data_IF_863320718823
#
_entry.id   IF_863320718823
#
_cell.length_a   1.000
_cell.length_b   1.000
_cell.length_c   1.000
_cell.angle_alpha   90.00
_cell.angle_beta   90.00
_cell.angle_gamma   90.00
#
_symmetry.space_group_name_H-M   'P 1'
#
loop_
_entity.id
_entity.type
_entity.pdbx_description
1 polymer ?
#
# COMPACT_ATOMS: atom_id res chain seq x y z
N UNK A 1 75.91 2.51 -3.17
CA UNK A 1 75.75 1.14 -2.17
C UNK A 1 74.13 1.38 -1.74
N UNK A 2 73.54 0.39 -2.22
CA UNK A 2 71.78 0.43 -2.02
C UNK A 2 71.43 0.68 -0.20
N UNK A 3 70.32 0.88 -0.06
CA UNK A 3 69.47 0.30 0.41
C UNK A 3 68.07 0.96 0.50
N UNK A 4 67.48 0.08 -0.08
CA UNK A 4 65.68 0.52 -0.04
C UNK A 4 65.01 -0.14 1.46
N UNK A 5 64.03 0.95 1.89
CA UNK A 5 63.39 -0.49 2.84
C UNK A 5 62.23 0.24 2.56
N UNK A 6 61.21 -0.33 2.50
CA UNK A 6 59.64 -0.43 1.93
C UNK A 6 59.13 -0.34 3.29
N UNK A 7 57.74 -0.19 3.20
CA UNK A 7 56.35 -0.01 4.03
C UNK A 7 56.47 0.24 5.50
N UNK A 8 55.90 1.09 5.46
CA UNK A 8 55.14 1.41 6.75
C UNK A 8 53.49 1.79 6.60
N UNK A 9 52.98 0.51 6.99
CA UNK A 9 51.35 -0.07 6.99
C UNK A 9 51.07 1.46 7.95
N UNK A 10 49.91 2.21 7.48
CA UNK A 10 48.89 3.00 7.99
C UNK A 10 47.40 1.79 8.50
N UNK A 11 48.12 1.46 9.77
CA UNK A 11 46.94 1.00 10.67
C UNK A 11 45.98 1.73 10.86
N UNK A 12 44.76 1.83 9.98
CA UNK A 12 43.45 2.51 10.80
C UNK A 12 42.99 2.34 11.98
N UNK A 13 43.46 2.94 12.95
CA UNK A 13 42.81 2.51 14.61
C UNK A 13 41.35 3.11 14.20
N UNK A 14 40.61 1.96 14.44
CA UNK A 14 38.92 2.05 14.69
C UNK A 14 39.43 2.03 16.08
N UNK A 15 38.97 3.65 16.62
CA UNK A 15 38.37 4.39 17.83
C UNK A 15 37.05 3.45 18.22
N UNK A 16 37.42 2.37 18.87
CA UNK A 16 36.80 1.40 19.63
C UNK A 16 35.69 2.55 20.78
N UNK A 17 34.68 4.02 20.24
CA UNK A 17 33.93 4.71 21.15
C UNK A 17 32.81 3.43 21.86
N UNK A 18 33.52 2.37 22.44
CA UNK A 18 32.26 2.48 23.51
C UNK A 18 32.05 3.58 24.48
N UNK A 19 30.81 4.19 23.80
CA UNK A 19 30.11 5.19 24.92
C UNK A 19 29.38 4.27 25.54
N UNK A 20 29.17 3.52 26.83
CA UNK A 20 28.23 3.47 27.78
C UNK A 20 27.11 4.27 27.44
N UNK A 21 25.99 3.73 27.03
CA UNK A 21 24.58 5.07 27.37
C UNK A 21 24.37 5.58 29.01
N UNK A 22 25.05 6.49 28.90
CA UNK A 22 24.19 7.21 30.47
C UNK A 22 23.19 6.86 30.77
N UNK A 23 22.60 6.52 31.65
CA UNK A 23 21.02 5.84 32.00
C UNK A 23 20.37 7.24 31.51
N UNK A 24 20.28 8.18 30.54
CA UNK A 24 19.45 9.03 30.34
C UNK A 24 17.82 8.31 31.19
N UNK A 25 17.12 9.33 31.83
CA UNK A 25 16.06 8.68 32.36
C UNK A 25 15.21 8.84 31.09
N UNK A 26 14.42 7.82 30.99
CA UNK A 26 13.35 7.76 29.61
C UNK A 26 12.30 8.51 29.60
N UNK A 27 12.76 9.91 29.29
CA UNK A 27 11.71 10.60 28.88
C UNK A 27 10.23 10.27 27.96
N UNK A 28 8.97 9.96 28.89
CA UNK A 28 7.96 9.49 28.57
C UNK A 28 7.30 10.54 27.26
N UNK A 29 7.53 11.57 28.01
CA UNK A 29 7.06 13.09 26.85
C UNK A 29 8.27 12.93 25.11
N UNK A 30 8.98 12.48 25.41
CA UNK A 30 9.86 12.56 24.15
C UNK A 30 9.72 11.45 23.57
N UNK A 31 9.52 9.80 24.15
CA UNK A 31 9.28 9.09 23.36
C UNK A 31 7.79 8.89 22.69
N UNK A 32 6.69 9.47 23.57
CA UNK A 32 5.10 9.51 22.74
C UNK A 32 5.40 10.69 21.77
N UNK A 33 5.84 11.66 21.67
CA UNK A 33 5.90 12.57 20.91
C UNK A 33 6.85 11.79 19.49
N UNK A 34 8.05 11.29 19.72
CA UNK A 34 8.53 10.26 18.35
C UNK A 34 7.85 8.95 18.09
N UNK A 35 6.71 8.81 18.61
CA UNK A 35 5.83 7.55 18.53
C UNK A 35 5.00 8.03 17.36
N UNK A 36 4.38 9.12 17.59
CA UNK A 36 3.16 9.97 17.05
C UNK A 36 3.78 10.12 15.79
N UNK A 37 5.00 10.60 15.74
CA UNK A 37 5.77 11.33 14.88
C UNK A 37 5.95 9.85 13.73
N UNK A 38 6.54 8.92 13.97
CA UNK A 38 6.84 7.62 13.19
C UNK A 38 5.60 6.78 12.84
N UNK A 39 4.57 7.00 13.38
CA UNK A 39 3.22 6.69 13.46
C UNK A 39 2.77 7.03 12.15
N UNK A 40 2.53 8.48 12.18
CA UNK A 40 2.62 9.60 11.20
C UNK A 40 3.41 9.52 9.62
N UNK A 41 4.44 8.94 10.06
CA UNK A 41 5.48 8.68 9.01
C UNK A 41 5.39 7.31 8.14
N UNK A 42 4.76 6.27 8.83
CA UNK A 42 4.36 4.74 8.41
C UNK A 42 3.24 5.16 6.85
N UNK A 43 2.75 5.98 6.85
CA UNK A 43 1.67 6.36 5.82
C UNK A 43 2.36 7.45 5.18
N UNK A 44 1.90 6.91 3.34
CA UNK A 44 2.19 8.23 2.37
C UNK A 44 2.17 8.94 2.34
N UNK A 45 2.62 10.30 1.92
CA UNK A 45 1.53 11.23 2.17
C UNK A 45 0.19 11.36 1.10
N UNK A 46 -0.07 10.84 0.12
CA UNK A 46 -0.78 10.28 -1.11
C UNK A 46 -1.94 9.27 -0.06
N UNK A 47 -1.43 8.68 0.33
CA UNK A 47 -2.64 7.84 1.44
C UNK A 47 -3.33 8.49 2.52
N UNK A 48 -2.51 9.16 3.36
CA UNK A 48 -2.87 10.38 4.30
C UNK A 48 -3.98 11.38 3.62
N UNK A 49 -3.40 11.63 2.87
CA UNK A 49 -5.03 12.84 1.85
C UNK A 49 -6.27 11.24 1.30
N UNK A 50 -5.55 10.56 1.02
CA UNK A 50 -7.00 9.75 0.77
C UNK A 50 -7.98 9.29 1.71
N UNK A 51 -6.97 9.15 2.98
CA UNK A 51 -8.10 8.52 4.33
C UNK A 51 -8.69 9.94 5.14
N UNK A 52 -8.02 11.10 4.92
CA UNK A 52 -7.91 12.44 5.23
C UNK A 52 -9.91 12.82 4.70
N UNK A 53 -9.61 12.00 3.45
CA UNK A 53 -11.13 12.42 2.72
C UNK A 53 -12.75 11.21 2.99
N UNK A 54 -11.85 10.21 2.91
CA UNK A 54 -12.87 8.96 3.64
C UNK A 54 -13.73 9.51 5.05
N UNK A 55 -12.39 9.96 5.88
CA UNK A 55 -12.45 10.47 7.50
C UNK A 55 -13.82 11.47 7.65
N UNK A 56 -13.71 12.58 6.00
CA UNK A 56 -14.28 13.84 6.51
C UNK A 56 -15.49 13.14 5.80
N UNK A 57 -15.66 12.72 4.83
CA UNK A 57 -17.09 11.74 4.20
C UNK A 57 -17.85 10.85 5.39
N UNK A 58 -16.91 10.16 6.24
CA UNK A 58 -17.30 9.50 7.60
C UNK A 58 -17.97 10.42 8.24
N UNK A 59 -17.75 11.21 8.40
CA UNK A 59 -18.06 12.30 9.52
C UNK A 59 -19.33 13.15 9.24
N UNK A 60 -19.61 13.67 8.44
CA UNK A 60 -20.46 13.86 7.95
C UNK A 60 -21.79 12.81 7.11
N UNK A 61 -21.36 11.94 7.01
CA UNK A 61 -22.41 11.17 7.04
C UNK A 61 -23.17 10.66 8.22
N UNK A 62 -22.60 10.41 9.41
CA UNK A 62 -22.33 10.34 10.64
C UNK A 62 -23.69 11.59 11.30
N UNK A 63 -23.14 12.49 11.37
CA UNK A 63 -23.71 13.82 11.82
C UNK A 63 -25.31 14.14 11.16
N UNK A 64 -25.24 13.71 9.63
CA UNK A 64 -26.58 13.51 9.15
C UNK A 64 -27.22 12.08 9.44
N UNK A 65 -26.77 11.05 9.88
CA UNK A 65 -27.61 10.38 10.26
C UNK A 65 -27.68 10.37 12.14
N UNK A 66 -27.55 11.90 12.70
CA UNK A 66 -27.75 11.73 13.71
C UNK A 66 -26.89 10.41 14.91
N UNK A 67 -25.71 10.30 14.48
CA UNK A 67 -24.92 9.22 15.31
C UNK A 67 -23.95 9.95 15.34
N UNK A 68 -23.23 11.03 15.98
CA UNK A 68 -22.38 11.46 16.74
C UNK A 68 -22.71 11.11 18.36
N UNK A 69 -21.11 10.54 18.89
CA UNK A 69 -21.10 10.87 20.32
C UNK A 69 -21.38 12.28 20.98
N UNK A 70 -21.68 12.66 22.00
CA UNK A 70 -21.51 13.85 23.27
C UNK A 70 -20.49 14.20 22.68
N UNK A 71 -19.11 14.21 22.22
CA UNK A 71 -17.93 14.40 21.73
C UNK A 71 -18.19 14.80 20.54
N UNK A 72 -18.86 14.84 19.64
CA UNK A 72 -18.83 15.06 18.58
C UNK A 72 -18.09 14.36 17.43
N UNK A 73 -17.41 13.67 18.34
CA UNK A 73 -16.70 11.79 17.20
C UNK A 73 -17.49 10.61 16.84
N UNK A 74 -17.42 10.71 15.52
CA UNK A 74 -18.14 9.10 15.01
C UNK A 74 -17.67 7.74 15.21
N UNK A 75 -16.43 8.09 16.17
CA UNK A 75 -16.33 6.80 16.83
C UNK A 75 -16.72 6.44 18.56
N UNK A 76 -16.72 5.49 18.61
CA UNK A 76 -16.59 3.92 18.12
C UNK A 76 -18.18 3.46 17.22
N UNK A 77 -17.49 3.21 16.15
CA UNK A 77 -18.35 3.19 15.10
C UNK A 77 -18.67 1.29 15.14
N UNK A 78 -20.27 1.33 15.15
CA UNK A 78 -20.78 -0.13 15.43
C UNK A 78 -20.76 -0.79 13.73
N UNK A 79 -20.93 -1.96 13.69
CA UNK A 79 -20.81 -2.67 12.35
C UNK A 79 -21.79 -2.48 11.38
N UNK A 80 -23.61 -2.06 11.99
CA UNK A 80 -24.62 -1.36 11.27
C UNK A 80 -24.31 -0.16 10.43
N UNK A 81 -23.45 0.84 11.60
CA UNK A 81 -23.21 1.89 10.84
C UNK A 81 -22.10 2.58 9.57
N UNK A 82 -21.12 1.12 10.00
CA UNK A 82 -20.27 0.61 8.85
C UNK A 82 -20.87 0.10 7.22
N UNK A 83 -22.06 -1.03 7.26
CA UNK A 83 -23.10 -0.94 6.48
C UNK A 83 -23.67 -0.23 5.89
N UNK A 84 -24.26 1.13 6.67
CA UNK A 84 -24.78 2.02 6.08
C UNK A 84 -24.46 2.96 5.41
N UNK A 85 -22.88 3.26 5.89
CA UNK A 85 -22.03 4.15 5.21
C UNK A 85 -21.35 3.42 3.82
N UNK A 86 -21.24 1.69 3.48
CA UNK A 86 -20.62 1.15 2.77
C UNK A 86 -22.01 1.11 1.25
N UNK A 87 -23.05 1.32 1.75
CA UNK A 87 -24.08 1.47 1.25
C UNK A 87 -24.47 3.12 0.88
N UNK A 88 -24.00 4.00 1.78
CA UNK A 88 -24.21 4.92 1.09
C UNK A 88 -23.18 5.40 -0.32
N UNK A 89 -22.10 4.66 0.23
CA UNK A 89 -21.10 5.18 -0.95
C UNK A 89 -21.12 4.40 -2.24
N UNK A 90 -22.14 3.46 -2.62
CA UNK A 90 -22.03 3.00 -3.05
C UNK A 90 -22.99 3.49 -4.75
N UNK A 91 -23.43 4.51 -3.95
CA UNK A 91 -24.39 5.38 -5.04
C UNK A 91 -23.37 6.19 -5.56
N UNK A 92 -22.43 6.47 -4.97
CA UNK A 92 -21.42 7.71 -5.33
C UNK A 92 -20.16 7.02 -6.04
N UNK A 93 -19.67 6.27 -5.61
CA UNK A 93 -18.08 5.54 -5.88
C UNK A 93 -18.28 4.49 -6.14
N UNK A 94 -17.00 4.11 -6.98
CA UNK A 94 -16.99 2.56 -7.81
C UNK A 94 -16.49 1.71 -6.13
N UNK A 95 -17.17 0.09 -6.15
CA UNK A 95 -16.82 -1.22 -5.39
C UNK A 95 -15.48 -0.48 -4.69
N UNK A 96 -14.03 -0.57 -5.78
CA UNK A 96 -13.01 -0.81 -5.09
C UNK A 96 -12.87 0.24 -4.32
N UNK A 97 -12.72 1.40 -4.15
CA UNK A 97 -13.53 2.64 -3.46
C UNK A 97 -13.79 2.63 -1.99
N UNK A 98 -14.83 1.71 -2.17
CA UNK A 98 -15.63 1.53 -1.07
C UNK A 98 -14.42 1.31 0.40
N UNK A 99 -13.77 0.02 0.16
CA UNK A 99 -12.54 -1.04 0.60
C UNK A 99 -11.82 0.19 0.63
N UNK A 100 -10.99 1.18 0.29
CA UNK A 100 -10.46 2.18 0.59
C UNK A 100 -10.76 3.39 1.30
N UNK A 101 -12.33 3.85 1.48
CA UNK A 101 -12.76 4.13 2.64
C UNK A 101 -13.26 3.64 3.94
N UNK A 102 -13.67 2.66 3.80
CA UNK A 102 -13.45 1.72 5.33
C UNK A 102 -12.28 1.63 6.10
N UNK A 103 -10.86 1.61 4.89
CA UNK A 103 -9.81 1.71 5.73
C UNK A 103 -9.20 2.40 5.82
N UNK A 104 -9.86 3.80 6.16
CA UNK A 104 -9.54 5.49 6.21
C UNK A 104 -10.59 5.51 7.85
N UNK A 105 -11.64 5.23 7.60
CA UNK A 105 -12.19 5.04 8.91
C UNK A 105 -11.55 4.04 9.83
N UNK A 106 -10.99 2.75 9.61
CA UNK A 106 -9.84 2.12 10.24
C UNK A 106 -9.25 2.86 10.90
N UNK A 107 -8.90 3.45 10.05
CA UNK A 107 -7.49 4.67 10.46
C UNK A 107 -7.51 5.17 11.71
N UNK A 108 -8.65 6.10 11.44
CA UNK A 108 -9.42 7.06 12.37
C UNK A 108 -9.75 6.23 13.54
N UNK A 109 -10.08 5.06 13.78
CA UNK A 109 -10.70 4.42 14.84
C UNK A 109 -8.68 4.28 16.13
N UNK A 110 -8.14 3.59 15.11
CA UNK A 110 -6.85 3.62 15.52
C UNK A 110 -6.12 4.36 16.14
N UNK A 111 -5.96 5.69 15.13
CA UNK A 111 -5.53 6.74 15.81
C UNK A 111 -6.04 7.37 17.10
N UNK A 112 -7.58 7.24 17.47
CA UNK A 112 -8.12 7.72 18.62
C UNK A 112 -8.53 6.52 19.29
N UNK A 113 -7.29 5.22 19.27
CA UNK A 113 -7.33 4.24 20.74
C UNK A 113 -8.34 3.47 20.59
N UNK A 114 -9.22 3.89 19.75
CA UNK A 114 -10.33 2.56 19.95
C UNK A 114 -9.89 1.20 19.12
N UNK A 115 -10.82 0.32 19.24
CA UNK A 115 -10.63 -0.99 18.54
C UNK A 115 -10.83 -0.96 17.10
N UNK A 116 -10.15 -1.75 16.47
CA UNK A 116 -10.50 -2.10 15.24
C UNK A 116 -12.11 -2.48 14.26
N UNK A 117 -12.48 -0.65 13.97
CA UNK A 117 -14.13 -1.60 14.08
C UNK A 117 -14.82 -2.76 12.36
N UNK A 118 -13.53 -3.03 11.77
CA UNK A 118 -13.78 -3.69 10.84
C UNK A 118 -13.07 -5.60 11.52
N UNK A 119 -12.99 -5.34 12.56
CA UNK A 119 -12.53 -6.73 13.06
C UNK A 119 -14.05 -7.80 13.23
N UNK A 120 -14.41 -9.03 12.83
CA UNK A 120 -15.15 -9.99 12.80
C UNK A 120 -17.05 -9.27 12.11
N UNK A 121 -16.60 -8.17 11.29
CA UNK A 121 -17.83 -8.13 10.65
C UNK A 121 -18.12 -8.85 9.31
N UNK A 122 -18.53 -9.69 9.69
CA UNK A 122 -19.15 -10.38 8.55
C UNK A 122 -20.50 -9.90 7.73
N UNK A 123 -21.26 -8.94 8.45
CA UNK A 123 -22.35 -8.51 7.72
C UNK A 123 -21.53 -6.87 6.40
N UNK A 124 -20.95 -6.76 7.24
CA UNK A 124 -20.04 -5.84 6.30
C UNK A 124 -19.69 -6.39 5.28
N UNK A 125 -18.45 -7.46 5.62
CA UNK A 125 -18.17 -7.94 3.97
C UNK A 125 -19.40 -8.70 3.03
N UNK A 126 -20.25 -9.48 3.33
CA UNK A 126 -21.79 -9.98 2.61
C UNK A 126 -22.08 -8.57 2.02
N UNK A 127 -22.61 -7.58 2.77
CA UNK A 127 -22.58 -5.87 2.25
C UNK A 127 -21.96 -5.41 1.12
N UNK A 128 -20.18 -5.27 1.39
CA UNK A 128 -19.50 -5.18 0.45
C UNK A 128 -19.16 -5.76 -0.74
N UNK A 129 -19.65 -6.92 -0.58
CA UNK A 129 -19.60 -8.33 -1.69
C UNK A 129 -20.89 -8.28 -2.68
N UNK A 130 -22.06 -7.77 -2.10
CA UNK A 130 -23.51 -7.78 -2.66
C UNK A 130 -23.24 -6.75 -3.76
N UNK A 131 -22.69 -4.87 -2.87
CA UNK A 131 -22.25 -4.18 -3.90
C UNK A 131 -21.55 -4.48 -5.15
N UNK A 132 -20.57 -5.17 -4.83
CA UNK A 132 -19.64 -5.44 -5.62
C UNK A 132 -20.08 -6.29 -7.10
N UNK A 133 -21.18 -7.02 -6.25
CA UNK A 133 -21.83 -7.73 -8.08
C UNK A 133 -22.64 -6.99 -8.49
N UNK A 134 -23.51 -6.09 -7.54
CA UNK A 134 -24.30 -5.45 -8.44
C UNK A 134 -23.67 -4.04 -8.97
N UNK A 135 -22.72 -3.40 -8.72
CA UNK A 135 -21.69 -2.43 -8.72
C UNK A 135 -20.75 -2.66 -9.69
N UNK A 136 -20.14 -4.00 -9.70
CA UNK A 136 -18.92 -4.44 -10.04
C UNK A 136 -19.00 -4.27 -11.62
N UNK A 137 -18.21 -3.49 -12.49
CA UNK A 137 -17.75 -3.80 -13.69
C UNK A 137 -17.27 -5.12 -13.71
N UNK A 138 -17.33 -6.04 -15.17
CA UNK A 138 -17.02 -6.86 -15.42
C UNK A 138 -15.39 -6.48 -15.16
N UNK A 139 -14.91 -7.18 -14.48
CA UNK A 139 -13.10 -7.09 -14.10
C UNK A 139 -12.87 -6.75 -15.99
N UNK A 140 -12.28 -5.38 -16.51
CA UNK A 140 -11.04 -5.28 -17.65
C UNK A 140 -9.97 -6.43 -16.80
N UNK A 141 -10.59 -7.50 -17.63
CA UNK A 141 -9.19 -8.11 -17.51
C UNK A 141 -7.88 -8.02 -18.59
N UNK A 142 -7.19 -7.75 -17.51
CA UNK A 142 -5.64 -7.16 -18.31
C UNK A 142 -5.37 -8.20 -19.29
N UNK A 143 -5.87 -7.91 -20.37
CA UNK A 143 -5.34 -8.83 -21.66
C UNK A 143 -4.21 -9.56 -21.78
N UNK A 144 -3.83 -10.56 -21.40
CA UNK A 144 -2.34 -10.74 -21.40
C UNK A 144 -1.66 -10.05 -22.93
N UNK A 145 -0.38 -9.85 -22.80
CA UNK A 145 -0.13 -9.18 -23.74
C UNK A 145 0.69 -10.40 -24.69
N UNK A 146 0.06 -10.33 -25.84
CA UNK A 146 -0.07 -11.43 -27.10
C UNK A 146 1.37 -11.39 -27.90
N UNK A 147 1.50 -11.83 -28.58
CA UNK A 147 2.54 -11.80 -29.37
C UNK A 147 2.11 -10.55 -31.06
N UNK A 148 0.58 -10.55 -31.02
CA UNK A 148 0.65 -9.22 -31.79
C UNK A 148 0.21 -7.99 -31.03
N UNK A 149 0.33 -7.86 -29.97
CA UNK A 149 0.51 -7.01 -29.35
C UNK A 149 1.97 -6.22 -28.74
N UNK A 150 2.81 -7.35 -28.61
CA UNK A 150 4.17 -6.91 -29.09
C UNK A 150 4.95 -6.68 -30.45
N UNK A 151 4.39 -7.44 -31.31
CA UNK A 151 4.49 -6.62 -32.96
C UNK A 151 4.42 -5.51 -32.96
N UNK A 152 3.01 -4.96 -32.82
CA UNK A 152 2.62 -3.73 -32.99
C UNK A 152 3.72 -2.50 -31.97
N UNK A 153 4.06 -2.94 -30.98
CA UNK A 153 5.40 -2.22 -30.03
C UNK A 153 6.29 -2.04 -30.63
N UNK A 154 6.98 -3.52 -31.34
CA UNK A 154 7.76 -3.19 -32.06
C UNK A 154 7.98 -2.36 -33.26
N UNK A 155 6.71 -2.58 -33.82
CA UNK A 155 6.74 -1.30 -35.25
C UNK A 155 6.70 -0.16 -34.83
N UNK A 156 6.05 0.02 -33.64
CA UNK A 156 5.78 1.66 -33.33
C UNK A 156 6.81 2.06 -32.51
N UNK A 157 8.10 1.32 -32.45
CA UNK A 157 9.52 1.92 -32.10
C UNK A 157 10.08 2.83 -33.27
N UNK A 158 10.02 3.98 -33.39
CA UNK A 158 10.81 4.33 -33.84
C UNK A 158 12.37 4.20 -34.02
N UNK A 159 12.37 3.54 -35.03
CA UNK A 159 14.61 2.89 -35.39
C UNK A 159 15.29 4.20 -35.11
N UNK A 160 14.31 5.46 -35.34
CA UNK A 160 15.28 6.78 -35.43
C UNK A 160 15.96 7.20 -34.36
N UNK A 161 15.88 6.05 -32.88
CA UNK A 161 16.46 6.69 -32.30
C UNK A 161 17.91 6.24 -31.96
N UNK A 162 19.25 7.13 -30.90
CA UNK A 162 20.12 6.56 -31.56
C UNK A 162 20.64 5.28 -30.28
N UNK A 163 21.40 4.77 -30.99
CA UNK A 163 21.98 2.77 -30.96
C UNK A 163 21.85 3.37 -29.27
N UNK A 164 22.15 3.96 -28.25
CA UNK A 164 22.08 3.69 -26.94
C UNK A 164 20.52 3.07 -26.49
N UNK A 165 19.36 4.05 -26.87
CA UNK A 165 17.99 3.80 -26.99
C UNK A 165 17.61 2.34 -27.05
N UNK A 166 18.33 2.16 -28.18
CA UNK A 166 17.80 0.85 -28.97
C UNK A 166 18.61 -0.18 -28.11
N UNK A 167 19.59 0.03 -27.66
CA UNK A 167 20.39 -1.06 -26.42
C UNK A 167 19.23 -1.71 -25.23
N UNK A 168 19.01 -0.33 -24.86
CA UNK A 168 18.28 -0.23 -23.90
C UNK A 168 16.71 -1.02 -23.47
N UNK A 169 16.89 -0.42 -25.25
CA UNK A 169 15.10 -1.25 -25.35
C UNK A 169 15.37 -2.76 -25.45
N UNK A 170 16.29 -3.31 -25.89
CA UNK A 170 16.70 -4.85 -25.89
C UNK A 170 16.71 -5.36 -24.94
N UNK A 171 17.41 -4.75 -23.79
CA UNK A 171 17.18 -5.53 -22.67
C UNK A 171 16.40 -5.18 -21.73
N UNK A 172 15.62 -3.99 -22.36
CA UNK A 172 14.10 -4.38 -21.09
C UNK A 172 13.28 -5.73 -21.78
N UNK A 173 13.24 -5.85 -23.29
CA UNK A 173 12.74 -7.06 -23.95
C UNK A 173 13.52 -8.32 -23.28
N UNK A 174 14.47 -8.56 -23.73
CA UNK A 174 15.34 -9.39 -22.63
C UNK A 174 14.77 -9.99 -21.85
N UNK A 175 15.20 -9.06 -20.78
CA UNK A 175 14.54 -8.94 -19.23
C UNK A 175 12.92 -9.63 -19.04
N UNK A 176 12.06 -8.83 -19.79
CA UNK A 176 10.99 -9.31 -19.79
C UNK A 176 10.08 -10.68 -20.23
N UNK A 177 10.80 -10.77 -21.57
CA UNK A 177 10.86 -12.20 -21.87
C UNK A 177 10.99 -13.31 -21.22
N UNK A 178 12.06 -13.19 -20.62
CA UNK A 178 13.22 -14.01 -18.97
C UNK A 178 11.82 -14.07 -17.99
N UNK A 179 11.40 -12.75 -17.69
CA UNK A 179 10.60 -12.67 -16.57
C UNK A 179 9.34 -13.59 -16.93
N UNK A 180 8.56 -13.71 -18.48
CA UNK A 180 7.90 -14.41 -18.87
C UNK A 180 7.74 -15.52 -18.85
N UNK A 181 8.95 -16.55 -19.59
CA UNK A 181 9.28 -17.84 -19.07
C UNK A 181 9.51 -18.18 -17.59
N UNK A 182 9.74 -17.33 -17.01
CA UNK A 182 10.26 -17.80 -15.58
C UNK A 182 8.68 -18.53 -14.33
N UNK A 183 7.85 -17.19 -15.02
CA UNK A 183 6.35 -17.20 -14.51
C UNK A 183 5.53 -18.65 -15.13
N UNK A 184 6.08 -18.94 -16.42
CA UNK A 184 5.22 -20.09 -17.06
C UNK A 184 5.87 -21.47 -17.21
N UNK A 185 7.40 -21.73 -16.06
CA UNK A 185 7.81 -22.79 -15.80
C UNK A 185 7.72 -23.09 -14.23
N UNK A 186 6.81 -22.04 -13.85
CA UNK A 186 6.61 -22.22 -12.03
C UNK A 186 5.83 -22.68 -12.00
N UNK A 187 5.75 -24.56 -11.34
CA UNK A 187 4.38 -25.40 -10.86
C UNK A 187 3.34 -24.82 -10.34
N UNK A 188 4.10 -23.61 -9.23
CA UNK A 188 3.28 -23.23 -8.26
C UNK A 188 2.14 -21.83 -8.30
N UNK A 189 1.85 -21.98 -9.91
CA UNK A 189 0.79 -21.42 -10.36
C UNK A 189 -0.57 -22.47 -10.57
N UNK A 190 -0.28 -23.76 -10.67
CA UNK A 190 -1.40 -24.97 -11.22
C UNK A 190 -1.47 -25.49 -10.42
N UNK A 191 -1.44 -24.91 -9.07
CA UNK A 191 -1.71 -26.31 -8.01
C UNK A 191 -2.60 -25.66 -7.25
N UNK A 192 -3.13 -23.90 -7.46
CA UNK A 192 -4.67 -23.42 -6.91
C UNK A 192 -5.51 -24.30 -7.73
N UNK A 193 -5.89 -25.29 -7.09
CA UNK A 193 -7.40 -26.12 -7.38
C UNK A 193 -8.47 -24.85 -7.73
N UNK A 194 -9.57 -24.73 -8.42
CA UNK A 194 -10.88 -23.94 -8.50
C UNK A 194 -11.84 -24.24 -7.62
N UNK A 195 -11.73 -23.94 -6.33
CA UNK A 195 -12.84 -24.15 -5.52
C UNK A 195 -13.50 -22.83 -5.03
N UNK A 196 -14.08 -22.86 -5.79
CA UNK A 196 -15.47 -22.03 -5.47
C UNK A 196 -16.43 -22.07 -6.38
N UNK A 197 -17.61 -23.33 -6.97
CA UNK A 197 -18.58 -23.36 -7.37
C UNK A 197 -19.49 -23.16 -6.26
#
# INVERSE_FOLDING_TARGET
MARLSLFGSRGAACSNVNSQPAAVGLDRSSLESRCVAFSMQGLSSSTRRTYATAQRKFRDFCQQLGKLHLSGSPCPADEWTLCLFATFLAQSVHPSTIKVYLSGVRALHVEQGFVDPLQNTLRLHRVVWGIKRLHGSSNSSRLPITDNIMTVIWQSLNMACSTHCMFWHLVLLATFAFFIQLNLQCPAWQAFPHRYT
#
